data_IF_196339291610
#
_entry.id   IF_196339291610
#
_cell.length_a   1.000
_cell.length_b   1.000
_cell.length_c   1.000
_cell.angle_alpha   90.00
_cell.angle_beta   90.00
_cell.angle_gamma   90.00
#
_symmetry.space_group_name_H-M   'P 1'
#
loop_
_entity.id
_entity.type
_entity.pdbx_description
1 polymer ?
#
# COMPACT_ATOMS: atom_id res chain seq x y z
N UNK A 1 41.36 40.21 -3.74
CA UNK A 1 40.34 41.16 -3.15
C UNK A 1 38.94 40.78 -2.57
N UNK A 2 38.07 40.18 -1.82
CA UNK A 2 36.61 40.30 -1.81
C UNK A 2 36.28 41.12 -2.69
N UNK A 3 35.17 40.58 -3.41
CA UNK A 3 34.02 41.82 -3.99
C UNK A 3 33.67 42.81 -3.31
N UNK A 4 33.39 44.06 -3.56
CA UNK A 4 32.96 44.88 -2.59
C UNK A 4 31.04 44.28 -2.26
N UNK A 5 30.99 42.89 -3.57
CA UNK A 5 29.77 42.90 -3.13
C UNK A 5 29.32 41.47 -2.40
N UNK A 6 30.52 40.98 -1.36
CA UNK A 6 30.65 39.63 -1.13
C UNK A 6 29.75 39.77 0.45
N UNK A 7 29.08 40.83 1.16
CA UNK A 7 28.31 41.05 1.96
C UNK A 7 26.57 40.70 1.16
N UNK A 8 26.99 41.45 0.09
CA UNK A 8 25.48 41.22 -0.82
C UNK A 8 25.21 39.44 -0.97
N UNK A 9 26.39 38.80 -1.53
CA UNK A 9 25.86 37.38 -1.79
C UNK A 9 25.96 36.76 -0.90
N UNK A 10 26.61 36.92 0.64
CA UNK A 10 26.13 36.47 1.81
C UNK A 10 24.76 36.37 2.15
N UNK A 11 24.11 37.62 1.98
CA UNK A 11 22.96 38.07 2.17
C UNK A 11 21.67 36.94 1.43
N UNK A 12 22.32 36.78 -0.14
CA UNK A 12 21.45 36.66 -1.05
C UNK A 12 21.40 35.48 -1.00
N UNK A 13 22.51 34.43 -0.28
CA UNK A 13 22.38 33.01 0.05
C UNK A 13 21.72 32.60 1.06
N UNK A 14 21.95 33.73 2.23
CA UNK A 14 20.75 33.32 3.54
C UNK A 14 19.27 33.65 3.53
N UNK A 15 18.85 34.36 2.34
CA UNK A 15 17.58 34.67 1.50
C UNK A 15 16.93 33.34 0.44
N UNK A 16 17.94 32.67 0.19
CA UNK A 16 16.89 31.40 -0.71
C UNK A 16 17.44 30.15 -0.11
N UNK A 17 18.23 30.36 1.25
CA UNK A 17 18.03 29.27 2.09
C UNK A 17 16.66 29.13 2.95
N UNK A 18 16.47 30.63 3.15
CA UNK A 18 15.29 31.30 4.17
C UNK A 18 13.76 30.86 2.91
N UNK A 19 13.98 31.32 1.76
CA UNK A 19 13.15 30.54 0.89
C UNK A 19 12.85 28.97 1.18
N UNK A 20 13.40 28.16 0.87
CA UNK A 20 13.51 26.70 0.97
C UNK A 20 13.53 26.58 1.57
N UNK A 21 13.52 27.00 3.00
CA UNK A 21 13.06 26.60 4.48
C UNK A 21 11.54 26.91 4.29
N UNK A 22 10.99 27.95 3.90
CA UNK A 22 9.83 28.36 3.87
C UNK A 22 8.98 27.42 3.00
N UNK A 23 9.31 27.38 1.69
CA UNK A 23 8.38 26.49 1.08
C UNK A 23 8.51 25.15 1.69
N UNK A 24 9.20 24.47 1.94
CA UNK A 24 9.14 23.00 2.75
C UNK A 24 8.34 22.88 4.02
N UNK A 25 8.68 23.79 4.97
CA UNK A 25 7.73 24.17 5.69
C UNK A 25 6.09 24.19 4.90
N UNK A 26 5.84 25.41 4.39
CA UNK A 26 4.87 25.37 3.85
C UNK A 26 3.67 24.08 3.09
N UNK A 27 4.68 23.18 2.52
CA UNK A 27 4.42 21.97 1.87
C UNK A 27 3.88 21.35 2.85
N UNK A 28 4.57 20.91 3.71
CA UNK A 28 4.42 19.83 5.17
C UNK A 28 3.44 20.30 5.86
N UNK A 29 2.89 21.67 5.65
CA UNK A 29 1.41 22.18 6.72
C UNK A 29 0.48 21.59 5.58
N UNK A 30 0.53 22.52 4.56
CA UNK A 30 -0.29 21.93 3.37
C UNK A 30 -0.51 20.18 2.93
N UNK A 31 0.49 19.90 3.32
CA UNK A 31 0.02 17.73 3.23
C UNK A 31 -0.16 17.24 4.64
N UNK A 32 -0.50 18.01 5.78
CA UNK A 32 -0.28 17.21 6.96
C UNK A 32 -1.38 16.48 7.24
N UNK A 33 -2.78 16.42 6.42
CA UNK A 33 -3.40 15.41 6.06
C UNK A 33 -3.15 14.86 5.47
N UNK A 34 -2.32 14.09 4.21
CA UNK A 34 -2.62 13.65 3.18
C UNK A 34 -1.70 12.10 3.49
N UNK A 35 -2.61 11.35 2.93
CA UNK A 35 -2.15 9.73 3.53
C UNK A 35 -1.13 9.76 2.63
N UNK A 36 0.04 8.81 3.63
CA UNK A 36 1.29 8.38 2.86
C UNK A 36 1.97 9.34 2.88
N UNK A 37 1.90 11.00 2.73
CA UNK A 37 2.91 11.86 3.04
C UNK A 37 3.81 12.09 3.94
N UNK A 38 5.25 12.20 3.70
CA UNK A 38 6.09 11.96 4.60
C UNK A 38 6.59 13.55 4.74
N UNK A 39 6.81 14.13 6.36
CA UNK A 39 7.55 15.19 6.41
C UNK A 39 8.98 15.53 5.91
N UNK A 40 8.98 16.44 5.29
CA UNK A 40 10.33 16.96 4.88
C UNK A 40 11.18 17.96 5.62
N UNK A 41 12.37 17.84 5.38
CA UNK A 41 13.30 18.32 6.35
C UNK A 41 14.41 19.17 5.47
N UNK A 42 14.41 20.83 5.51
CA UNK A 42 15.91 21.08 4.76
C UNK A 42 16.82 21.20 5.44
N UNK A 43 17.58 20.33 4.79
CA UNK A 43 19.56 20.37 5.05
C UNK A 43 20.44 21.38 4.92
N UNK A 44 20.65 23.03 5.98
CA UNK A 44 21.65 23.52 5.48
C UNK A 44 22.33 23.53 6.69
N UNK A 45 24.01 24.13 5.94
CA UNK A 45 25.28 24.25 6.16
C UNK A 45 25.67 25.44 5.96
N UNK A 46 26.89 25.96 7.13
CA UNK A 46 27.66 27.27 6.60
C UNK A 46 28.64 27.24 5.27
N UNK A 47 28.22 27.86 4.22
CA UNK A 47 29.10 27.59 3.59
C UNK A 47 30.65 27.80 3.67
N UNK A 48 31.90 27.08 2.94
CA UNK A 48 33.41 27.29 3.48
C UNK A 48 33.59 28.86 3.32
N UNK A 49 34.29 28.75 4.90
CA UNK A 49 35.02 30.09 4.87
C UNK A 49 35.94 30.43 3.68
N UNK A 50 35.90 31.66 3.33
CA UNK A 50 36.69 31.83 2.08
C UNK A 50 38.12 32.81 3.37
N UNK A 51 39.00 33.01 2.82
CA UNK A 51 40.16 33.37 3.13
C UNK A 51 40.57 34.84 2.73
N UNK A 52 39.61 35.98 2.99
CA UNK A 52 39.78 36.75 2.28
C UNK A 52 40.75 38.01 2.62
N UNK A 53 41.19 37.77 3.99
CA UNK A 53 42.55 38.43 4.57
C UNK A 53 43.71 37.99 5.04
N UNK A 54 45.07 38.32 4.88
CA UNK A 54 46.02 37.15 5.14
C UNK A 54 46.37 37.62 6.69
N UNK A 55 45.59 38.87 7.27
CA UNK A 55 46.25 39.17 8.53
C UNK A 55 44.98 38.57 9.23
N UNK A 56 43.69 38.66 8.96
CA UNK A 56 42.28 38.81 9.75
C UNK A 56 41.89 37.40 10.11
N UNK A 57 42.61 36.43 9.35
CA UNK A 57 41.65 35.11 9.16
C UNK A 57 40.78 34.36 7.98
N UNK A 58 39.30 33.83 8.13
CA UNK A 58 38.31 33.49 7.08
C UNK A 58 37.50 33.92 7.16
N UNK A 59 36.76 34.51 6.32
CA UNK A 59 35.23 35.04 6.28
C UNK A 59 34.39 34.19 6.00
N UNK A 60 33.36 34.12 7.09
CA UNK A 60 31.88 33.46 6.35
C UNK A 60 31.24 33.62 5.04
N UNK A 61 31.09 32.83 4.54
CA UNK A 61 30.66 32.97 3.23
C UNK A 61 29.23 32.49 3.01
N UNK A 62 28.39 32.63 3.81
CA UNK A 62 26.84 32.28 3.95
C UNK A 62 26.43 30.91 4.15
N UNK A 63 25.19 30.93 3.63
CA UNK A 63 24.64 29.28 3.99
C UNK A 63 24.28 28.51 2.46
N UNK A 64 24.38 27.46 2.58
CA UNK A 64 24.65 26.56 1.50
C UNK A 64 22.97 25.42 1.76
N UNK A 65 22.54 25.90 1.09
CA UNK A 65 21.28 24.48 1.21
C UNK A 65 21.64 23.23 0.60
N UNK A 66 22.07 22.03 1.30
CA UNK A 66 22.61 20.76 0.80
C UNK A 66 21.34 19.83 0.12
N UNK A 67 19.90 19.93 0.49
CA UNK A 67 19.35 18.81 0.69
C UNK A 67 18.03 18.71 1.10
N UNK A 68 17.00 18.61 0.61
CA UNK A 68 15.83 18.42 0.96
C UNK A 68 15.57 16.83 1.21
N UNK A 69 15.57 16.49 2.55
CA UNK A 69 15.46 15.38 2.84
C UNK A 69 13.70 14.73 3.40
N UNK A 70 13.39 13.69 3.30
CA UNK A 70 12.63 13.18 4.12
C UNK A 70 12.36 12.59 5.02
N UNK A 71 11.86 12.82 6.06
CA UNK A 71 11.83 12.32 7.60
C UNK A 71 11.47 11.05 7.81
N UNK A 72 11.81 10.29 7.46
CA UNK A 72 11.42 8.51 7.94
C UNK A 72 12.13 8.17 9.00
N UNK A 73 11.09 6.66 9.31
CA UNK A 73 11.60 5.92 10.51
C UNK A 73 11.42 4.30 9.99
N UNK A 74 12.48 4.08 9.29
CA UNK A 74 12.58 2.47 8.73
C UNK A 74 11.78 1.17 9.29
N UNK A 75 12.29 1.59 10.92
CA UNK A 75 11.72 0.76 11.57
C UNK A 75 10.05 0.86 11.85
N UNK A 76 9.58 2.02 12.11
CA UNK A 76 7.76 2.03 11.59
C UNK A 76 7.63 1.67 10.90
N UNK A 77 7.99 2.05 9.81
CA UNK A 77 7.79 2.13 8.45
C UNK A 77 7.66 0.40 7.95
N UNK A 78 8.77 -0.62 8.38
CA UNK A 78 8.39 -1.64 8.32
C UNK A 78 7.16 -2.37 9.05
N UNK A 79 7.17 -2.23 10.35
CA UNK A 79 6.17 -2.41 11.17
C UNK A 79 4.44 -1.92 10.41
N UNK A 80 4.65 -0.89 10.01
CA UNK A 80 3.29 -0.39 9.44
C UNK A 80 3.40 -1.66 8.09
N UNK A 81 4.07 -1.36 7.23
CA UNK A 81 3.67 -2.56 6.11
C UNK A 81 3.42 -4.01 6.59
N UNK A 82 4.17 -4.73 7.77
CA UNK A 82 3.84 -5.92 8.59
C UNK A 82 2.35 -6.02 8.70
N UNK A 83 2.08 -5.20 9.54
CA UNK A 83 0.78 -5.01 10.36
C UNK A 83 -0.32 -4.51 8.78
N UNK A 84 -0.09 -4.01 8.09
CA UNK A 84 -1.13 -3.27 6.91
C UNK A 84 -0.86 -4.85 6.03
N UNK A 85 0.15 -4.98 6.16
CA UNK A 85 -0.09 -6.58 5.19
C UNK A 85 -1.31 -7.92 5.52
N UNK A 86 -1.36 -7.82 7.11
CA UNK A 86 -1.82 -8.72 8.04
C UNK A 86 -3.74 -7.84 8.11
N UNK A 87 -3.62 -6.79 8.33
CA UNK A 87 -5.02 -6.36 7.84
C UNK A 87 -5.90 -6.53 6.14
N UNK A 88 -5.15 -6.77 5.32
CA UNK A 88 -5.48 -7.12 4.12
C UNK A 88 -5.89 -8.25 4.32
N UNK A 89 -4.74 -9.67 4.74
CA UNK A 89 -5.04 -11.00 4.70
C UNK A 89 -6.43 -11.39 5.60
N UNK A 90 -6.42 -10.47 6.94
CA UNK A 90 -7.55 -11.12 7.56
C UNK A 90 -8.75 -10.40 7.11
N UNK A 91 -9.17 -9.56 6.73
CA UNK A 91 -9.68 -8.56 5.19
C UNK A 91 -10.37 -9.57 4.78
N UNK A 92 -9.44 -10.19 3.56
CA UNK A 92 -9.66 -10.89 2.90
C UNK A 92 -10.54 -12.43 3.29
N UNK A 93 -9.94 -13.28 4.47
CA UNK A 93 -9.80 -14.06 4.99
C UNK A 93 -11.39 -14.09 5.62
N UNK A 94 -11.94 -12.94 6.44
CA UNK A 94 -13.02 -12.62 6.55
C UNK A 94 -14.31 -12.29 5.83
N UNK A 95 -13.81 -12.02 4.26
CA UNK A 95 -14.69 -12.05 3.00
C UNK A 95 -15.49 -13.24 2.77
N UNK A 96 -14.14 -13.80 2.77
CA UNK A 96 -14.46 -15.36 2.23
C UNK A 96 -15.62 -16.35 3.04
N UNK A 97 -15.18 -15.81 4.51
CA UNK A 97 -15.78 -16.31 5.28
C UNK A 97 -17.04 -16.30 5.48
N UNK A 98 -16.96 -15.30 5.29
CA UNK A 98 -19.10 -14.58 5.18
C UNK A 98 -19.18 -15.11 4.08
N UNK A 99 -18.67 -15.53 3.05
CA UNK A 99 -19.54 -15.99 2.04
C UNK A 99 -19.57 -17.66 1.99
N UNK A 100 -18.68 -18.46 2.97
CA UNK A 100 -18.96 -19.81 3.07
C UNK A 100 -20.15 -19.91 4.12
N UNK A 101 -20.22 -18.98 5.06
CA UNK A 101 -21.01 -19.18 6.29
C UNK A 101 -22.28 -18.92 5.74
N UNK A 102 -22.78 -17.93 4.77
CA UNK A 102 -23.58 -17.64 4.13
C UNK A 102 -24.28 -19.30 3.59
N UNK A 103 -23.39 -20.24 2.69
CA UNK A 103 -23.85 -21.41 2.47
C UNK A 103 -24.25 -22.20 3.40
N UNK A 104 -23.90 -22.14 5.32
CA UNK A 104 -24.68 -23.16 6.05
C UNK A 104 -25.95 -22.20 6.87
N UNK A 105 -25.91 -20.80 6.15
CA UNK A 105 -26.99 -20.24 7.44
C UNK A 105 -28.51 -20.53 7.00
N UNK A 106 -29.27 -20.96 7.80
CA UNK A 106 -30.78 -21.56 7.99
C UNK A 106 -31.48 -19.96 8.23
N UNK A 107 -31.79 -19.27 7.07
CA UNK A 107 -32.53 -17.66 7.07
C UNK A 107 -34.16 -17.90 7.33
N UNK A 108 -34.69 -19.27 7.40
CA UNK A 108 -36.16 -19.46 7.44
C UNK A 108 -36.96 -19.50 5.91
N UNK A 109 -35.82 -19.27 4.82
CA UNK A 109 -36.35 -18.93 3.66
C UNK A 109 -35.96 -20.07 2.62
N UNK A 110 -34.71 -20.65 3.34
CA UNK A 110 -33.95 -21.97 2.62
C UNK A 110 -33.85 -22.87 3.77
N UNK A 111 -33.96 -24.16 3.21
CA UNK A 111 -33.32 -25.31 4.60
C UNK A 111 -31.95 -25.55 4.83
N UNK A 112 -31.83 -24.70 5.69
CA UNK A 112 -29.76 -24.70 6.09
C UNK A 112 -29.55 -26.43 6.26
N UNK A 113 -28.46 -26.43 6.94
CA UNK A 113 -28.29 -27.51 7.86
C UNK A 113 -29.04 -27.89 8.28
N UNK A 114 -28.96 -27.42 9.29
CA UNK A 114 -30.01 -27.89 10.64
C UNK A 114 -30.96 -27.91 10.25
N UNK A 115 -31.77 -27.25 9.44
CA UNK A 115 -33.54 -27.30 9.38
C UNK A 115 -33.34 -28.98 8.49
N UNK A 116 -32.51 -29.33 7.30
CA UNK A 116 -32.29 -30.85 6.86
C UNK A 116 -32.09 -31.67 7.35
N UNK A 117 -31.16 -31.60 8.59
CA UNK A 117 -30.43 -32.52 8.92
C UNK A 117 -31.71 -32.98 10.29
N UNK A 118 -32.33 -31.92 11.25
CA UNK A 118 -33.31 -31.97 12.21
C UNK A 118 -34.73 -32.55 11.54
N UNK A 119 -35.13 -32.61 10.34
CA UNK A 119 -35.98 -33.48 9.07
C UNK A 119 -35.55 -34.69 9.53
N UNK A 120 -34.22 -34.96 8.77
CA UNK A 120 -34.09 -36.29 9.01
C UNK A 120 -34.11 -37.11 10.44
N UNK A 121 -33.11 -36.40 11.24
CA UNK A 121 -32.86 -37.38 12.86
C UNK A 121 -33.92 -36.96 13.76
N UNK A 122 -34.59 -35.95 13.75
CA UNK A 122 -35.58 -35.91 14.51
C UNK A 122 -36.81 -36.31 13.81
N UNK A 123 -37.42 -35.69 12.89
CA UNK A 123 -38.84 -35.71 12.42
C UNK A 123 -39.19 -37.25 11.58
N UNK A 124 -37.96 -37.69 11.07
CA UNK A 124 -38.32 -38.64 9.94
C UNK A 124 -37.85 -39.78 10.97
N UNK A 125 -36.37 -39.85 12.23
CA UNK A 125 -36.52 -40.88 12.70
C UNK A 125 -37.68 -41.49 13.43
N UNK A 126 -38.01 -40.34 14.40
CA UNK A 126 -39.27 -40.29 15.29
C UNK A 126 -40.38 -41.04 14.42
N UNK A 127 -40.63 -40.77 13.60
CA UNK A 127 -41.99 -41.00 13.01
C UNK A 127 -41.76 -42.47 12.71
N UNK A 128 -40.49 -43.23 12.01
CA UNK A 128 -40.18 -44.50 11.86
C UNK A 128 -40.25 -45.13 13.19
N UNK A 129 -40.09 -44.91 14.04
CA UNK A 129 -39.84 -45.73 15.17
C UNK A 129 -41.10 -45.42 15.94
N UNK A 130 -42.14 -44.41 15.72
CA UNK A 130 -43.53 -44.66 16.21
C UNK A 130 -44.35 -46.09 15.03
N UNK A 131 -44.17 -45.51 13.65
CA UNK A 131 -44.75 -46.60 12.79
C UNK A 131 -44.02 -47.70 12.01
N UNK A 132 -43.20 -48.45 12.78
CA UNK A 132 -41.76 -49.13 11.80
C UNK A 132 -42.25 -49.90 10.70
N UNK A 133 -43.82 -50.23 10.77
CA UNK A 133 -44.34 -51.20 9.19
C UNK A 133 -44.82 -50.57 8.11
N UNK A 134 -45.25 -48.87 8.67
CA UNK A 134 -45.59 -48.42 7.76
C UNK A 134 -44.74 -47.83 6.58
N UNK A 135 -45.40 -48.03 5.56
CA UNK A 135 -44.30 -48.02 3.96
C UNK A 135 -44.32 -46.56 3.76
N UNK A 136 -45.62 -45.45 4.03
CA UNK A 136 -45.75 -44.15 4.07
C UNK A 136 -43.88 -43.80 5.27
N UNK A 137 -44.07 -43.97 6.05
CA UNK A 137 -42.39 -43.18 7.11
C UNK A 137 -41.86 -44.06 6.48
N UNK A 138 -41.27 -44.71 6.25
CA UNK A 138 -39.94 -45.37 5.36
C UNK A 138 -40.14 -44.76 4.14
N UNK A 139 -40.53 -44.37 3.45
CA UNK A 139 -40.28 -43.47 1.94
C UNK A 139 -40.33 -41.92 2.39
N UNK A 140 -40.74 -41.38 3.56
CA UNK A 140 -40.66 -40.14 4.38
C UNK A 140 -38.95 -39.85 4.63
N UNK A 141 -38.56 -41.04 5.54
CA UNK A 141 -37.24 -41.22 5.57
C UNK A 141 -36.20 -41.20 5.00
N UNK A 142 -36.25 -41.84 3.66
CA UNK A 142 -35.85 -41.93 2.41
C UNK A 142 -35.51 -40.27 1.92
N UNK A 143 -36.80 -39.97 2.16
CA UNK A 143 -36.82 -38.61 1.33
C UNK A 143 -36.32 -37.59 1.82
N UNK A 144 -36.14 -37.18 3.44
CA UNK A 144 -35.45 -36.80 4.00
C UNK A 144 -33.79 -37.08 4.08
N UNK A 145 -33.71 -38.11 3.90
CA UNK A 145 -31.90 -38.78 3.61
C UNK A 145 -31.65 -38.18 2.18
N UNK A 146 -31.98 -37.91 1.05
CA UNK A 146 -32.21 -37.58 0.21
C UNK A 146 -32.29 -36.44 -0.50
N UNK A 147 -32.83 -35.39 0.57
CA UNK A 147 -32.22 -33.58 0.94
C UNK A 147 -31.69 -33.82 1.41
N UNK A 148 -31.28 -34.51 2.65
CA UNK A 148 -29.63 -34.32 3.13
C UNK A 148 -28.70 -34.47 2.17
N UNK A 149 -28.52 -35.44 0.88
CA UNK A 149 -27.36 -35.78 0.45
C UNK A 149 -27.36 -34.46 -0.92
N UNK A 150 -28.69 -34.08 -1.36
CA UNK A 150 -28.86 -32.99 -2.48
C UNK A 150 -28.48 -31.66 -1.78
N UNK A 151 -28.41 -31.34 -0.16
CA UNK A 151 -27.68 -30.35 0.44
C UNK A 151 -26.32 -30.37 0.22
N UNK A 152 -25.95 -31.40 0.49
CA UNK A 152 -24.48 -31.71 0.33
C UNK A 152 -23.71 -31.52 -1.14
N UNK A 153 -24.16 -31.96 -1.70
CA UNK A 153 -24.10 -32.01 -3.45
C UNK A 153 -24.02 -30.41 -3.79
N UNK A 154 -25.46 -29.80 -3.50
CA UNK A 154 -25.39 -28.05 -3.81
C UNK A 154 -24.24 -27.63 -2.97
N UNK A 155 -23.62 -28.11 -1.39
CA UNK A 155 -22.49 -27.33 -0.86
C UNK A 155 -21.41 -27.66 -1.49
N UNK A 156 -21.05 -28.52 -2.06
CA UNK A 156 -19.94 -29.21 -2.75
C UNK A 156 -19.63 -28.33 -3.55
N UNK A 157 -20.89 -28.27 -4.79
CA UNK A 157 -20.96 -27.30 -6.05
C UNK A 157 -20.43 -26.05 -5.68
N UNK A 158 -21.01 -25.42 -4.92
CA UNK A 158 -21.27 -24.02 -4.54
C UNK A 158 -19.46 -23.78 -3.65
N UNK A 159 -19.31 -24.72 -3.07
CA UNK A 159 -17.65 -24.94 -2.76
C UNK A 159 -16.49 -24.72 -3.57
N UNK A 160 -16.34 -26.04 -4.41
CA UNK A 160 -16.11 -25.48 -5.92
C UNK A 160 -15.73 -24.78 -6.39
N UNK A 161 -16.88 -23.73 -6.80
CA UNK A 161 -17.37 -22.51 -7.39
C UNK A 161 -16.58 -21.48 -7.09
N UNK A 162 -16.57 -21.09 -5.47
CA UNK A 162 -16.29 -20.30 -5.00
C UNK A 162 -14.98 -20.28 -4.58
N UNK A 163 -13.92 -21.84 -5.18
CA UNK A 163 -12.62 -21.90 -5.68
C UNK A 163 -12.25 -21.56 -6.58
N UNK A 164 -13.44 -21.77 -7.83
CA UNK A 164 -12.75 -21.39 -9.01
C UNK A 164 -12.75 -19.92 -8.85
N UNK A 165 -13.35 -19.08 -8.46
CA UNK A 165 -13.77 -17.86 -8.23
C UNK A 165 -12.63 -17.32 -7.57
N UNK A 166 -11.99 -17.53 -6.46
CA UNK A 166 -10.73 -17.28 -5.42
C UNK A 166 -9.98 -17.36 -6.54
N UNK A 167 -9.58 -18.56 -7.22
CA UNK A 167 -8.48 -18.65 -8.27
C UNK A 167 -8.49 -17.98 -9.49
N UNK A 168 -9.52 -17.66 -9.82
CA UNK A 168 -9.19 -16.13 -11.03
C UNK A 168 -8.81 -15.04 -10.22
N UNK A 169 -9.63 -14.78 -9.03
CA UNK A 169 -9.31 -13.40 -8.35
C UNK A 169 -7.88 -13.12 -8.12
N UNK A 170 -7.19 -14.41 -7.36
CA UNK A 170 -5.62 -14.33 -7.44
C UNK A 170 -5.01 -14.45 -8.27
N UNK A 171 -5.27 -14.61 -10.21
CA UNK A 171 -4.77 -14.15 -10.97
C UNK A 171 -4.77 -12.70 -11.41
N UNK A 172 -5.77 -12.35 -11.45
CA UNK A 172 -6.68 -10.71 -11.84
C UNK A 172 -5.55 -9.45 -10.89
N UNK A 173 -5.34 -10.41 -9.49
CA UNK A 173 -4.42 -9.20 -8.96
C UNK A 173 -3.12 -9.72 -8.70
N UNK A 174 -2.74 -10.92 -9.50
CA UNK A 174 -1.14 -10.68 -9.87
C UNK A 174 -0.94 -9.94 -10.79
N UNK A 175 -1.92 -10.18 -11.95
CA UNK A 175 -1.31 -9.07 -13.22
C UNK A 175 -1.73 -7.74 -12.43
N UNK A 176 -2.65 -7.71 -11.80
CA UNK A 176 -2.44 -6.27 -11.36
C UNK A 176 -1.30 -5.57 -10.27
N UNK A 177 -0.48 -6.75 -10.17
CA UNK A 177 0.53 -6.46 -9.16
C UNK A 177 1.40 -5.68 -10.09
N UNK A 178 1.66 -6.58 -11.13
CA UNK A 178 2.95 -6.69 -12.06
C UNK A 178 2.64 -5.47 -13.07
N UNK A 179 1.52 -4.75 -13.16
CA UNK A 179 1.30 -3.30 -13.81
C UNK A 179 1.97 -2.39 -12.78
N UNK A 180 1.51 -2.73 -11.72
CA UNK A 180 2.05 -1.52 -10.70
C UNK A 180 3.42 -1.23 -10.73
N UNK A 181 4.04 -2.98 -10.45
CA UNK A 181 5.52 -3.16 -10.22
C UNK A 181 6.19 -2.52 -11.85
N UNK A 182 5.54 -2.44 -13.07
CA UNK A 182 6.17 -2.13 -14.20
C UNK A 182 6.15 -0.72 -13.83
N UNK A 183 4.55 0.11 -13.45
CA UNK A 183 4.85 1.53 -13.50
C UNK A 183 5.67 2.26 -12.73
N UNK A 184 5.71 1.41 -11.11
CA UNK A 184 6.91 2.16 -10.71
C UNK A 184 8.26 2.38 -11.18
N UNK A 185 8.82 0.81 -11.59
CA UNK A 185 9.70 0.96 -12.74
C UNK A 185 10.00 1.94 -13.77
N UNK A 186 9.30 2.18 -13.96
CA UNK A 186 8.90 3.14 -15.23
C UNK A 186 9.16 4.81 -14.46
N UNK A 187 8.39 4.78 -13.03
CA UNK A 187 8.44 6.46 -12.76
C UNK A 187 9.89 6.85 -12.10
N UNK A 188 10.55 5.25 -11.79
CA UNK A 188 11.77 5.63 -10.93
C UNK A 188 12.75 5.78 -12.08
N UNK A 189 12.50 5.08 -13.68
CA UNK A 189 13.31 5.77 -15.07
C UNK A 189 13.22 6.84 -14.80
N UNK A 190 11.98 7.54 -14.99
CA UNK A 190 11.80 8.88 -15.06
C UNK A 190 12.28 9.54 -13.76
N UNK A 191 12.52 10.02 -12.71
CA UNK A 191 12.69 10.66 -11.54
C UNK A 191 14.48 10.69 -11.97
N UNK A 192 14.99 9.40 -12.26
CA UNK A 192 16.87 9.44 -12.71
C UNK A 192 17.07 10.45 -13.48
N UNK A 193 15.93 10.30 -14.45
CA UNK A 193 16.24 10.71 -15.65
C UNK A 193 16.24 12.46 -15.56
N UNK A 194 15.31 12.74 -14.82
CA UNK A 194 15.05 14.23 -14.30
C UNK A 194 16.15 14.76 -13.08
N UNK A 195 16.58 14.02 -12.38
CA UNK A 195 17.72 14.27 -11.54
C UNK A 195 19.15 14.33 -12.06
N UNK A 196 19.13 13.37 -13.39
CA UNK A 196 20.27 13.57 -14.06
C UNK A 196 20.48 14.95 -15.03
N UNK A 197 19.46 15.34 -16.04
CA UNK A 197 19.21 16.81 -16.12
C UNK A 197 19.15 17.66 -15.30
N UNK A 198 18.78 17.77 -13.98
CA UNK A 198 19.30 18.59 -12.81
C UNK A 198 20.08 19.06 -12.32
N UNK A 199 21.08 17.83 -12.29
CA UNK A 199 22.29 17.75 -12.02
C UNK A 199 23.35 18.35 -13.14
N UNK A 200 22.96 18.01 -14.42
CA UNK A 200 23.72 18.86 -15.75
C UNK A 200 23.80 20.35 -15.74
N UNK A 201 22.25 20.56 -15.61
CA UNK A 201 21.76 22.21 -15.23
C UNK A 201 22.58 22.85 -14.32
N UNK A 202 23.06 22.48 -13.09
CA UNK A 202 23.60 23.16 -12.07
C UNK A 202 25.09 23.23 -12.36
N UNK A 203 25.56 22.39 -12.90
CA UNK A 203 27.41 22.21 -13.33
C UNK A 203 26.95 23.32 -14.55
N UNK A 204 26.41 23.55 -15.45
CA UNK A 204 26.33 24.80 -16.76
C UNK A 204 26.39 25.95 -16.20
N UNK A 205 25.43 25.87 -14.82
CA UNK A 205 25.42 27.45 -14.20
C UNK A 205 26.77 28.44 -13.59
N UNK A 206 27.64 26.91 -13.28
CA UNK A 206 28.88 27.11 -12.34
C UNK A 206 30.56 27.36 -13.25
N UNK A 207 30.73 26.80 -13.88
CA UNK A 207 31.86 26.78 -14.64
C UNK A 207 31.71 26.71 -16.08
N UNK A 208 32.38 27.42 -16.81
CA UNK A 208 32.63 26.97 -18.73
C UNK A 208 33.84 25.75 -18.25
N UNK A 209 33.35 24.76 -18.59
CA UNK A 209 34.57 24.00 -18.97
C UNK A 209 33.88 22.55 -19.81
N UNK A 210 33.96 22.56 -20.87
CA UNK A 210 34.24 21.15 -21.69
C UNK A 210 33.63 19.88 -21.29
N UNK A 211 32.47 20.24 -21.99
CA UNK A 211 31.68 18.55 -22.11
C UNK A 211 31.52 17.76 -23.47
N UNK A 212 32.75 17.17 -23.39
CA UNK A 212 32.57 16.30 -24.51
C UNK A 212 32.14 14.88 -24.04
N UNK A 213 30.92 14.66 -24.22
CA UNK A 213 30.09 12.78 -23.72
C UNK A 213 29.37 12.54 -23.13
N UNK A 214 27.74 13.45 -23.41
CA UNK A 214 26.92 13.04 -23.05
C UNK A 214 26.42 12.49 -24.94
N UNK A 215 26.39 11.57 -25.44
CA UNK A 215 25.85 10.90 -26.32
C UNK A 215 24.84 9.53 -25.62
N UNK A 216 23.82 9.55 -25.64
CA UNK A 216 22.53 9.16 -25.72
C UNK A 216 23.17 7.80 -24.50
#
# INVERSE_FOLDING_TARGET
MPSQFFGLTIAYTGLLASNAALNTTSNNIANVQTEGYSRQKVNQQAAGALRVFQTFGCAGAGVETLAIERVRDEFYDGRYWDNNAKVGEYTQKQYYMTQIEAYFDDNGKNAGFKTVFDNLMITGMQELLKTPDDAAAKTQFVGYAGALAEYFNGLAGNLEKLQKDVNQEIKLKVDEMNSLASEIATLNKQINTIELICFCAAEFNGVNLFVQGCDL
#
